data_IF_846861416203
#
_entry.id   IF_846861416203
#
_cell.length_a   1.000
_cell.length_b   1.000
_cell.length_c   1.000
_cell.angle_alpha   90.00
_cell.angle_beta   90.00
_cell.angle_gamma   90.00
#
_symmetry.space_group_name_H-M   'P 1'
#
loop_
_entity.id
_entity.type
_entity.pdbx_description
1 polymer ?
#
# COMPACT_ATOMS: atom_id res chain seq x y z
N UNK A 1 -2.23 7.70 -6.90
CA UNK A 1 -1.98 8.71 -5.61
C UNK A 1 -3.10 8.94 -4.92
N UNK A 2 -3.29 10.37 -5.66
CA UNK A 2 -4.17 11.35 -5.20
C UNK A 2 -5.92 10.76 -4.78
N UNK A 3 -5.97 9.78 -5.61
CA UNK A 3 -7.52 9.45 -5.51
C UNK A 3 -7.76 8.39 -4.13
N UNK A 4 -6.90 7.32 -4.14
CA UNK A 4 -6.42 5.76 -3.78
C UNK A 4 -6.39 6.37 -2.22
N UNK A 5 -5.50 6.80 -1.74
CA UNK A 5 -4.95 6.88 -0.15
C UNK A 5 -4.91 5.35 0.23
N UNK A 6 -5.09 4.03 -0.25
CA UNK A 6 -5.12 3.28 0.67
C UNK A 6 -4.12 2.86 1.32
N UNK A 7 -2.24 2.74 1.35
CA UNK A 7 -1.47 2.53 1.60
C UNK A 7 -1.62 3.55 3.17
N UNK A 8 -1.83 4.71 2.99
CA UNK A 8 -1.74 5.82 3.63
C UNK A 8 -2.45 5.40 5.11
N UNK A 9 -3.78 4.89 4.49
CA UNK A 9 -4.99 4.45 5.34
C UNK A 9 -4.85 3.12 6.38
N UNK A 10 -3.78 2.41 5.43
CA UNK A 10 -3.83 0.89 6.08
C UNK A 10 -2.65 1.00 7.03
N UNK A 11 -1.74 2.14 6.70
CA UNK A 11 -0.21 2.47 7.26
C UNK A 11 -0.57 2.26 9.11
N UNK A 12 0.41 1.25 9.92
CA UNK A 12 -0.14 1.51 11.14
C UNK A 12 0.24 2.27 12.25
N UNK A 13 1.34 2.98 11.91
CA UNK A 13 2.17 4.34 12.41
C UNK A 13 1.76 5.25 11.42
N UNK A 14 1.04 4.96 10.88
CA UNK A 14 0.22 7.05 10.26
C UNK A 14 1.46 7.94 9.32
N UNK A 15 2.24 6.56 9.09
CA UNK A 15 3.51 8.05 8.60
C UNK A 15 3.11 8.20 7.14
N UNK A 16 2.51 8.10 6.64
CA UNK A 16 2.15 8.25 5.24
C UNK A 16 1.14 9.63 5.16
N UNK A 17 1.21 10.38 4.39
CA UNK A 17 0.45 11.58 4.21
C UNK A 17 -0.99 11.53 3.89
N UNK A 18 -1.87 11.59 4.22
CA UNK A 18 -3.20 11.55 3.10
C UNK A 18 -3.35 12.70 2.06
N UNK A 19 -2.38 14.25 2.74
CA UNK A 19 -2.89 15.30 1.34
C UNK A 19 -2.29 15.33 0.02
N UNK A 20 -2.54 16.28 -0.57
CA UNK A 20 -1.88 16.14 -1.97
C UNK A 20 -0.09 16.33 -1.56
N UNK A 21 0.70 16.29 -2.63
CA UNK A 21 1.94 15.82 -2.50
C UNK A 21 3.01 17.12 -2.10
N UNK A 22 3.56 17.42 -1.67
CA UNK A 22 4.12 19.17 -1.31
C UNK A 22 5.99 19.28 -1.56
N UNK A 23 5.82 20.10 -2.06
CA UNK A 23 7.78 20.52 -2.44
C UNK A 23 8.53 20.20 -0.64
N UNK A 24 9.34 19.05 -1.38
CA UNK A 24 10.09 19.15 -0.33
C UNK A 24 11.63 18.91 -0.59
N UNK A 25 12.32 19.87 -0.93
CA UNK A 25 13.66 19.96 -1.12
C UNK A 25 13.98 19.84 -2.48
N UNK A 26 12.90 20.77 -3.10
CA UNK A 26 13.10 20.92 -4.17
C UNK A 26 12.13 19.76 -5.28
N UNK A 27 11.59 19.22 -5.02
CA UNK A 27 11.11 18.05 -5.31
C UNK A 27 9.91 17.77 -5.03
N UNK A 28 8.54 17.70 -5.85
CA UNK A 28 7.19 17.56 -5.57
C UNK A 28 6.73 15.65 -5.22
N UNK A 29 6.80 15.97 -3.64
CA UNK A 29 6.25 14.74 -3.54
C UNK A 29 5.68 14.59 -2.44
N UNK A 30 5.02 13.19 -1.95
CA UNK A 30 4.28 12.59 -0.99
C UNK A 30 5.64 12.25 0.30
N UNK A 31 6.20 13.17 1.06
CA UNK A 31 7.23 13.12 2.18
C UNK A 31 6.38 12.01 3.18
N UNK A 32 7.15 10.87 3.89
CA UNK A 32 6.70 10.23 4.62
C UNK A 32 7.25 10.64 5.90
N UNK A 33 6.79 10.39 6.82
CA UNK A 33 7.27 10.30 8.55
C UNK A 33 8.34 9.56 8.83
N UNK A 34 9.72 9.31 8.30
CA UNK A 34 10.85 8.37 8.51
C UNK A 34 10.98 7.71 10.38
N UNK A 35 10.75 8.62 10.65
CA UNK A 35 10.86 8.25 12.48
C UNK A 35 9.74 7.32 12.66
N UNK A 36 8.26 8.08 12.72
CA UNK A 36 7.20 6.94 13.27
C UNK A 36 7.38 5.83 12.06
N UNK A 37 7.76 5.92 11.16
CA UNK A 37 7.91 4.75 10.37
C UNK A 37 8.96 2.96 10.86
N UNK A 38 10.34 3.98 10.96
CA UNK A 38 11.32 3.45 11.47
C UNK A 38 10.89 2.84 13.27
N UNK A 39 10.46 3.49 13.75
CA UNK A 39 9.93 3.25 15.26
C UNK A 39 8.97 2.23 15.10
N UNK A 40 8.40 1.91 14.27
CA UNK A 40 6.92 0.96 14.24
C UNK A 40 7.69 -0.41 13.60
N UNK A 41 8.91 -0.49 13.08
CA UNK A 41 9.81 -0.99 12.66
C UNK A 41 10.19 -2.34 14.02
N UNK A 42 10.94 -1.14 14.78
CA UNK A 42 11.38 -1.60 15.83
C UNK A 42 10.28 -2.39 16.76
N UNK A 43 9.16 -1.96 16.76
CA UNK A 43 8.27 -2.61 17.48
C UNK A 43 7.97 -3.87 17.14
N UNK A 44 7.48 -3.80 15.71
CA UNK A 44 7.16 -5.42 14.90
C UNK A 44 8.43 -6.23 14.83
N UNK A 45 9.54 -5.97 15.39
CA UNK A 45 10.84 -6.48 15.12
C UNK A 45 11.21 -7.06 13.93
N UNK A 46 10.39 -6.77 12.83
CA UNK A 46 10.55 -7.28 11.20
C UNK A 46 10.17 -5.87 10.69
N UNK A 47 10.42 -5.93 8.90
CA UNK A 47 9.90 -5.65 8.01
C UNK A 47 8.60 -4.82 8.00
N UNK A 48 7.89 -3.73 8.19
CA UNK A 48 6.61 -3.51 8.58
C UNK A 48 6.18 -4.10 6.75
N UNK A 49 6.08 -3.30 6.14
CA UNK A 49 6.18 -3.61 4.50
C UNK A 49 4.24 -3.54 4.16
N UNK A 50 3.11 -3.16 4.51
CA UNK A 50 2.52 -3.19 4.63
C UNK A 50 1.88 -2.08 3.53
N UNK A 51 2.42 -1.02 3.31
CA UNK A 51 2.22 -0.29 2.20
C UNK A 51 2.63 -0.71 0.80
N UNK A 52 3.55 -1.55 0.48
CA UNK A 52 3.92 -1.81 -0.46
C UNK A 52 3.00 -3.15 -0.99
N UNK A 53 2.38 -3.88 0.17
CA UNK A 53 1.76 -5.56 0.31
C UNK A 53 0.26 -4.59 -0.30
N UNK A 54 -0.49 -3.75 0.13
CA UNK A 54 -1.71 -3.30 0.08
C UNK A 54 -2.00 -2.59 -1.18
N UNK A 55 -0.44 -2.43 -1.55
CA UNK A 55 -0.60 -1.21 -3.23
C UNK A 55 -1.25 -1.98 -4.43
N UNK A 56 -2.29 -1.54 -5.11
CA UNK A 56 -2.65 -2.26 -6.24
C UNK A 56 -1.97 -2.32 -7.33
N UNK A 57 -0.91 -1.79 -7.25
CA UNK A 57 0.23 -1.95 -8.39
C UNK A 57 0.65 -2.76 -8.13
N UNK A 58 1.40 -3.19 -6.75
CA UNK A 58 2.10 -4.38 -6.38
C UNK A 58 1.25 -6.14 -6.27
N UNK A 59 0.48 -6.13 -6.57
CA UNK A 59 0.01 -7.49 -6.83
C UNK A 59 -0.13 -8.42 -8.03
N UNK A 60 0.33 -9.68 -8.18
CA UNK A 60 1.11 -10.64 -8.95
C UNK A 60 0.53 -10.02 -10.39
N UNK A 61 1.42 -9.97 -11.46
CA UNK A 61 1.17 -9.53 -12.83
C UNK A 61 0.29 -10.56 -13.45
N UNK A 62 -0.83 -10.54 -13.16
CA UNK A 62 -1.68 -11.79 -13.95
C UNK A 62 -2.51 -11.27 -15.02
N UNK A 63 -2.80 -12.45 -15.82
CA UNK A 63 -3.89 -12.05 -16.97
C UNK A 63 -4.85 -10.52 -16.47
N UNK A 64 -5.80 -10.83 -15.54
CA UNK A 64 -6.60 -9.98 -15.21
C UNK A 64 -6.44 -8.77 -14.89
N UNK A 65 -5.04 -9.11 -14.08
CA UNK A 65 -4.34 -7.73 -13.03
C UNK A 65 -4.09 -6.62 -14.69
N UNK A 66 -3.21 -7.36 -15.52
CA UNK A 66 -3.07 -6.78 -16.90
C UNK A 66 -3.81 -5.82 -17.39
N UNK A 67 -5.36 -6.53 -17.99
CA UNK A 67 -6.53 -5.92 -18.34
C UNK A 67 -6.99 -4.85 -17.41
N UNK A 68 -6.92 -4.62 -15.71
CA UNK A 68 -7.42 -3.96 -14.97
C UNK A 68 -6.62 -2.87 -14.71
N UNK A 69 -5.20 -2.83 -15.12
CA UNK A 69 -3.90 -2.30 -15.33
C UNK A 69 -4.50 -1.08 -16.76
N UNK A 70 -4.49 -1.48 -17.54
CA UNK A 70 -4.71 -0.67 -18.69
C UNK A 70 -5.85 -0.14 -18.72
N UNK A 71 -6.85 -0.51 -18.08
CA UNK A 71 -8.11 0.03 -17.91
C UNK A 71 -7.91 1.12 -17.23
N UNK A 72 -7.32 1.25 -15.81
CA UNK A 72 -7.00 2.30 -14.84
C UNK A 72 -6.31 2.92 -14.99
N UNK A 73 -5.07 3.07 -16.46
CA UNK A 73 -4.30 4.29 -16.80
C UNK A 73 -4.98 4.80 -17.64
N UNK A 74 -5.78 4.31 -18.59
CA UNK A 74 -6.71 5.18 -19.73
C UNK A 74 -8.05 5.85 -19.34
N UNK A 75 -8.47 5.67 -17.89
CA UNK A 75 -10.26 6.37 -18.03
C UNK A 75 -9.84 6.86 -16.24
N UNK A 76 -10.26 7.89 -16.27
CA UNK A 76 -10.32 8.74 -14.42
C UNK A 76 -11.48 8.20 -14.06
N UNK A 77 -13.23 7.72 -14.50
CA UNK A 77 -13.93 6.55 -13.31
C UNK A 77 -13.21 5.87 -12.85
N UNK A 78 -12.53 4.56 -14.37
CA UNK A 78 -12.15 3.40 -13.29
C UNK A 78 -11.00 3.84 -12.64
N UNK A 79 -10.52 4.81 -11.95
CA UNK A 79 -9.88 4.73 -11.15
C UNK A 79 -10.37 4.77 -9.41
N UNK A 80 -11.40 5.92 -9.84
CA UNK A 80 -12.10 5.62 -8.73
C UNK A 80 -12.91 4.61 -8.45
N UNK A 81 -13.78 4.02 -8.88
CA UNK A 81 -14.78 2.65 -9.32
C UNK A 81 -13.80 1.33 -8.88
N UNK A 82 -12.31 1.27 -9.46
CA UNK A 82 -11.16 0.14 -8.68
C UNK A 82 -11.04 0.45 -7.41
N UNK A 83 -11.00 2.00 -7.00
CA UNK A 83 -10.46 1.67 -5.38
C UNK A 83 -11.36 1.38 -5.08
N UNK A 84 -12.28 1.82 -5.04
CA UNK A 84 -13.67 1.08 -4.39
C UNK A 84 -13.82 -0.42 -4.57
N UNK A 85 -13.63 -1.12 -5.54
CA UNK A 85 -13.54 -2.51 -5.34
C UNK A 85 -12.53 -3.17 -5.07
N UNK A 86 -11.09 -2.56 -4.77
CA UNK A 86 -10.49 -2.45 -4.28
C UNK A 86 -9.89 -2.89 -2.77
N UNK A 87 -10.86 -1.78 -1.89
CA UNK A 87 -11.59 -1.51 -1.15
C UNK A 87 -12.47 -2.51 -0.17
N UNK A 88 -12.92 -3.22 -1.58
CA UNK A 88 -14.35 -4.12 -1.08
C UNK A 88 -13.97 -5.37 -1.21
N UNK A 89 -13.00 -5.94 -1.81
CA UNK A 89 -12.46 -7.12 -2.10
C UNK A 89 -11.41 -7.43 -0.82
N UNK A 90 -10.41 -6.60 -0.37
CA UNK A 90 -9.06 -6.82 0.05
C UNK A 90 -9.36 -6.23 1.11
N UNK A 91 -10.57 -5.02 1.36
CA UNK A 91 -10.28 -4.31 2.42
C UNK A 91 -9.25 -3.67 3.00
N UNK A 92 -9.48 -3.00 4.66
CA UNK A 92 -8.50 -2.33 4.94
C UNK A 92 -7.40 -2.87 5.76
N UNK A 93 -7.71 -3.99 6.35
CA UNK A 93 -6.67 -4.50 6.99
C UNK A 93 -6.32 -5.64 6.55
N UNK A 94 -4.92 -5.56 5.80
CA UNK A 94 -4.60 -6.85 5.31
C UNK A 94 -4.16 -7.67 6.58
N UNK A 95 -4.85 -8.97 6.61
CA UNK A 95 -3.86 -10.09 7.04
C UNK A 95 -2.52 -10.71 6.90
N UNK A 96 -1.81 -10.87 8.10
CA UNK A 96 -0.78 -11.66 7.57
C UNK A 96 -0.70 -12.62 7.10
N UNK A 97 0.20 -12.62 5.91
CA UNK A 97 0.86 -14.33 5.72
C UNK A 97 0.86 -15.37 6.44
N UNK A 98 0.57 -16.38 6.70
CA UNK A 98 1.25 -17.70 7.11
C UNK A 98 2.96 -17.46 6.76
N UNK A 99 3.26 -17.53 7.84
CA UNK A 99 5.33 -18.00 7.62
C UNK A 99 5.13 -19.32 6.71
N UNK A 100 5.99 -19.11 5.67
CA UNK A 100 6.43 -20.11 4.66
C UNK A 100 6.94 -21.21 5.61
N UNK A 101 6.78 -22.19 4.90
CA UNK A 101 7.53 -23.06 5.25
C UNK A 101 8.74 -23.15 5.90
N UNK A 102 9.86 -22.96 5.77
CA UNK A 102 11.04 -22.50 5.73
C UNK A 102 11.14 -21.78 6.79
N UNK A 103 10.38 -20.54 7.20
CA UNK A 103 10.36 -19.57 8.10
C UNK A 103 9.65 -19.84 9.53
N UNK A 104 8.85 -21.40 9.36
CA UNK A 104 8.32 -21.95 10.62
C UNK A 104 9.38 -21.92 11.57
N UNK A 105 9.01 -22.14 12.93
CA UNK A 105 9.76 -22.19 13.87
C UNK A 105 8.98 -23.78 14.37
N UNK A 106 9.37 -25.02 14.11
CA UNK A 106 9.20 -26.38 14.88
C UNK A 106 10.15 -26.26 15.91
N UNK A 107 9.19 -25.70 17.06
CA UNK A 107 9.54 -26.25 18.20
C UNK A 107 8.65 -27.79 18.68
#
# INVERSE_FOLDING_TARGET
CKICKKCANCCPSNSIPLDDPAEVNGTLRWKLNAETCFDYWGKVGTDCNVCMRVCPWSHANTFPHKIIRSLITRNHLSRTLFNLMDVIFYGTQPKPKPAPEWAQFNS
#
